data_IF_726340510820
#
_entry.id   IF_726340510820
#
_cell.length_a   1.000
_cell.length_b   1.000
_cell.length_c   1.000
_cell.angle_alpha   90.00
_cell.angle_beta   90.00
_cell.angle_gamma   90.00
#
_symmetry.space_group_name_H-M   'P 1'
#
loop_
_entity.id
_entity.type
_entity.pdbx_description
1 polymer ?
#
# COMPACT_ATOMS: atom_id res chain seq x y z
N UNK A 1 -30.23 -28.91 -27.73
CA UNK A 1 -29.01 -28.10 -28.51
C UNK A 1 -28.04 -27.76 -26.55
N UNK A 2 -27.24 -28.39 -26.00
CA UNK A 2 -26.74 -28.27 -24.88
C UNK A 2 -25.34 -27.73 -25.51
N UNK A 3 -25.03 -27.87 -27.02
CA UNK A 3 -23.64 -27.63 -27.15
C UNK A 3 -23.46 -26.53 -28.59
N UNK A 4 -24.48 -26.24 -28.99
CA UNK A 4 -25.03 -25.72 -30.53
C UNK A 4 -24.01 -26.00 -31.62
N UNK A 5 -23.33 -27.73 -31.46
CA UNK A 5 -22.76 -28.01 -32.42
C UNK A 5 -23.33 -29.45 -33.12
N UNK A 6 -24.23 -29.30 -34.33
CA UNK A 6 -24.37 -29.94 -35.21
C UNK A 6 -24.21 -31.49 -35.30
N UNK A 7 -25.30 -32.71 -35.49
CA UNK A 7 -24.92 -34.00 -35.61
C UNK A 7 -23.91 -34.12 -36.49
N UNK A 8 -23.50 -33.45 -37.71
CA UNK A 8 -22.60 -33.42 -39.02
C UNK A 8 -21.47 -33.17 -38.57
N UNK A 9 -21.04 -31.55 -37.60
CA UNK A 9 -20.22 -31.75 -37.16
C UNK A 9 -19.04 -32.27 -36.76
N UNK A 10 -20.36 -33.18 -35.44
CA UNK A 10 -19.70 -34.41 -34.80
C UNK A 10 -19.29 -35.28 -35.58
N UNK A 11 -19.55 -35.42 -36.95
CA UNK A 11 -19.36 -36.62 -37.46
C UNK A 11 -18.14 -36.24 -38.57
N UNK A 12 -17.95 -35.17 -38.53
CA UNK A 12 -16.99 -34.66 -39.47
C UNK A 12 -15.23 -34.88 -39.38
N UNK A 13 -14.47 -35.27 -39.95
CA UNK A 13 -12.84 -35.95 -39.40
C UNK A 13 -12.16 -34.68 -39.54
N UNK A 14 -12.81 -33.21 -39.54
CA UNK A 14 -11.80 -32.29 -39.84
C UNK A 14 -11.99 -32.00 -38.43
N UNK A 15 -11.31 -30.94 -37.40
CA UNK A 15 -11.11 -30.71 -36.31
C UNK A 15 -11.96 -29.50 -36.17
N UNK A 16 -13.06 -29.99 -35.12
CA UNK A 16 -14.31 -29.11 -34.56
C UNK A 16 -13.75 -27.85 -34.25
N UNK A 17 -13.23 -26.59 -34.78
CA UNK A 17 -13.31 -25.55 -34.54
C UNK A 17 -14.69 -24.86 -33.87
N UNK A 18 -14.63 -25.27 -32.46
CA UNK A 18 -15.26 -25.13 -31.28
C UNK A 18 -15.60 -23.74 -31.63
N UNK A 19 -16.68 -22.60 -31.27
CA UNK A 19 -16.69 -21.55 -31.43
C UNK A 19 -16.20 -20.94 -29.85
N UNK A 20 -15.98 -22.22 -28.53
CA UNK A 20 -15.07 -22.03 -27.21
C UNK A 20 -13.49 -21.67 -27.92
N UNK A 21 -13.19 -22.81 -28.69
CA UNK A 21 -11.68 -22.51 -29.07
C UNK A 21 -11.12 -21.06 -29.83
N UNK A 22 -11.94 -20.64 -30.36
CA UNK A 22 -12.17 -18.74 -31.43
C UNK A 22 -12.39 -18.11 -30.07
N UNK A 23 -13.14 -18.17 -29.07
CA UNK A 23 -13.13 -17.22 -27.85
C UNK A 23 -11.71 -17.50 -27.03
N UNK A 24 -11.36 -18.22 -26.61
CA UNK A 24 -9.81 -18.53 -25.80
C UNK A 24 -8.97 -17.87 -26.82
N UNK A 25 -8.67 -18.25 -28.33
CA UNK A 25 -7.23 -17.61 -28.84
C UNK A 25 -7.60 -16.03 -29.13
N UNK A 26 -9.05 -15.24 -29.09
CA UNK A 26 -8.91 -14.13 -29.44
C UNK A 26 -8.97 -13.55 -27.54
N UNK A 27 -8.64 -14.18 -26.14
CA UNK A 27 -8.13 -13.58 -25.27
C UNK A 27 -7.19 -13.10 -25.46
N UNK A 28 -6.50 -11.67 -25.49
CA UNK A 28 -5.19 -11.26 -25.22
C UNK A 28 -5.13 -11.15 -23.89
N UNK A 29 -4.40 -11.97 -23.59
CA UNK A 29 -4.03 -11.79 -22.12
C UNK A 29 -3.08 -10.53 -21.54
N UNK A 30 -3.29 -9.87 -20.77
CA UNK A 30 -2.74 -8.76 -20.29
C UNK A 30 -1.29 -9.17 -19.62
N UNK A 31 -1.25 -10.21 -19.03
CA UNK A 31 0.03 -10.66 -18.61
C UNK A 31 0.24 -11.71 -19.36
N UNK A 32 1.28 -12.08 -19.90
CA UNK A 32 1.84 -13.44 -20.81
C UNK A 32 2.78 -13.84 -20.63
N UNK A 33 3.75 -12.89 -19.56
CA UNK A 33 5.19 -13.81 -19.68
C UNK A 33 5.33 -13.03 -17.97
N UNK A 34 5.87 -13.67 -17.00
CA UNK A 34 6.09 -13.95 -15.51
C UNK A 34 6.71 -12.46 -15.16
N UNK A 35 7.81 -12.60 -16.11
CA UNK A 35 8.69 -10.80 -16.07
C UNK A 35 7.93 -9.77 -16.08
N UNK A 36 6.85 -9.51 -17.02
CA UNK A 36 5.75 -8.13 -16.73
C UNK A 36 4.97 -8.26 -15.36
N UNK A 37 4.29 -9.41 -15.05
CA UNK A 37 3.66 -9.55 -13.01
C UNK A 37 5.23 -9.15 -12.18
N UNK A 38 6.23 -9.68 -12.58
CA UNK A 38 7.52 -9.09 -11.41
C UNK A 38 7.64 -7.64 -11.06
N UNK A 39 7.85 -7.01 -12.78
CA UNK A 39 8.09 -5.81 -13.15
C UNK A 39 6.49 -4.66 -12.77
N UNK A 40 5.76 -5.44 -12.75
CA UNK A 40 4.83 -4.46 -11.70
C UNK A 40 4.59 -4.76 -10.45
N UNK A 41 5.04 -6.00 -10.00
CA UNK A 41 5.16 -5.93 -8.38
C UNK A 41 6.14 -5.17 -7.74
N UNK A 42 7.58 -5.09 -8.64
CA UNK A 42 8.77 -4.24 -8.23
C UNK A 42 8.03 -2.83 -8.00
N UNK A 43 7.63 -2.20 -9.11
CA UNK A 43 6.49 -0.80 -9.47
C UNK A 43 6.00 -0.95 -8.21
N UNK A 44 4.70 -1.81 -7.99
CA UNK A 44 4.02 -1.59 -6.66
C UNK A 44 4.76 -1.16 -5.33
N UNK A 45 5.97 -2.40 -4.93
CA UNK A 45 6.36 -2.31 -4.32
C UNK A 45 7.29 -0.94 -3.73
N UNK A 46 7.68 -0.42 -4.77
CA UNK A 46 8.45 1.09 -4.73
C UNK A 46 7.33 2.06 -4.81
N UNK A 47 6.28 2.39 -4.89
CA UNK A 47 5.34 2.73 -4.25
C UNK A 47 5.16 3.21 -3.30
N UNK A 48 4.44 1.35 -2.63
CA UNK A 48 4.23 0.88 -1.29
C UNK A 48 5.58 1.70 -0.52
N UNK A 49 6.83 1.29 -0.57
CA UNK A 49 7.81 2.07 0.27
C UNK A 49 7.49 3.52 0.46
N UNK A 50 7.30 3.84 -1.19
CA UNK A 50 7.35 5.26 -1.00
C UNK A 50 6.09 6.04 0.01
N UNK A 51 4.95 5.52 0.00
CA UNK A 51 3.89 5.85 0.74
C UNK A 51 4.32 5.28 2.11
N UNK A 52 4.20 4.49 2.61
CA UNK A 52 4.49 4.36 4.20
C UNK A 52 6.25 5.45 4.56
N UNK A 53 6.98 5.73 4.30
CA UNK A 53 7.90 6.69 4.39
C UNK A 53 7.45 7.88 4.63
N UNK A 54 6.56 8.17 3.39
CA UNK A 54 6.29 9.25 3.59
C UNK A 54 5.34 10.04 4.55
N UNK A 55 4.34 8.82 4.80
CA UNK A 55 3.25 8.49 6.48
C UNK A 55 4.10 9.20 7.40
N UNK A 56 5.02 8.25 7.83
CA UNK A 56 6.49 8.67 8.49
C UNK A 56 7.24 9.71 8.78
N UNK A 57 7.25 10.74 7.38
CA UNK A 57 7.54 11.95 7.33
C UNK A 57 6.56 13.08 7.86
N UNK A 58 5.42 12.40 7.32
CA UNK A 58 4.03 13.84 7.80
C UNK A 58 4.09 13.61 8.97
N UNK A 59 3.91 11.78 9.96
CA UNK A 59 4.21 12.28 11.45
C UNK A 59 4.94 12.71 12.16
N UNK A 60 6.12 12.76 11.66
CA UNK A 60 7.73 13.29 12.41
C UNK A 60 7.64 14.93 11.94
N UNK A 61 6.85 15.59 11.14
CA UNK A 61 7.01 17.19 10.62
C UNK A 61 6.44 17.95 11.81
N UNK A 62 5.73 17.79 12.80
CA UNK A 62 5.67 18.58 13.90
C UNK A 62 6.19 18.77 15.12
N UNK A 63 7.43 17.64 15.20
CA UNK A 63 8.25 17.42 15.79
C UNK A 63 9.09 18.89 16.31
N UNK A 64 9.54 19.77 15.55
CA UNK A 64 10.46 20.93 15.98
C UNK A 64 9.75 21.82 16.61
N UNK A 65 8.38 21.73 16.04
CA UNK A 65 7.37 22.67 16.66
C UNK A 65 6.45 22.00 17.70
N UNK A 66 6.51 21.18 18.13
CA UNK A 66 5.96 20.79 19.63
C UNK A 66 7.72 20.80 20.43
N UNK A 67 8.42 20.79 20.30
CA UNK A 67 10.08 20.77 20.80
C UNK A 67 10.03 22.57 21.28
N UNK A 68 10.05 23.33 20.33
CA UNK A 68 10.04 24.62 20.48
C UNK A 68 8.87 25.00 21.26
N UNK A 69 7.62 24.55 20.65
CA UNK A 69 6.29 24.86 22.19
C UNK A 69 6.93 24.42 23.22
N UNK A 70 7.19 23.19 23.43
CA UNK A 70 7.56 23.07 24.72
C UNK A 70 9.02 23.65 25.92
N UNK A 71 9.68 24.20 24.71
CA UNK A 71 10.92 25.15 25.44
C UNK A 71 10.28 26.51 25.76
N UNK A 72 8.70 27.14 24.89
CA UNK A 72 8.32 28.00 25.16
C UNK A 72 8.11 28.36 26.36
N UNK A 73 7.15 27.24 26.26
CA UNK A 73 6.27 27.17 28.06
C UNK A 73 6.69 26.81 29.02
N UNK A 74 7.87 25.75 28.68
CA UNK A 74 8.21 25.68 30.33
C UNK A 74 9.48 25.98 30.57
N UNK A 75 10.53 26.07 29.60
CA UNK A 75 11.79 26.70 29.91
C UNK A 75 11.88 28.31 30.11
N UNK A 76 11.72 29.00 31.15
CA UNK A 76 11.31 30.44 31.32
C UNK A 76 12.72 31.10 30.76
N UNK A 77 13.85 30.99 30.67
CA UNK A 77 15.21 31.19 30.27
C UNK A 77 15.42 30.96 29.33
N UNK A 78 14.96 30.37 28.06
CA UNK A 78 15.22 30.04 26.51
C UNK A 78 15.20 30.46 25.37
N UNK A 79 14.99 31.80 25.77
CA UNK A 79 15.12 33.10 24.70
C UNK A 79 14.48 32.43 23.78
N UNK A 80 13.40 31.84 23.79
CA UNK A 80 12.30 31.47 22.59
C UNK A 80 11.08 32.43 23.18
N UNK A 81 10.82 32.95 21.73
CA UNK A 81 9.35 33.78 21.62
C UNK A 81 8.67 33.05 20.97
N UNK A 82 7.63 33.16 21.59
CA UNK A 82 5.98 33.02 20.97
C UNK A 82 6.23 32.56 19.52
N UNK A 83 6.68 33.85 18.94
CA UNK A 83 6.69 34.15 17.14
C UNK A 83 7.63 33.38 16.57
N UNK A 84 8.89 33.20 17.23
CA UNK A 84 9.56 31.95 16.81
C UNK A 84 9.34 30.73 16.76
N UNK A 85 9.13 30.12 18.21
CA UNK A 85 8.51 28.74 18.19
C UNK A 85 7.16 28.70 17.31
N UNK A 86 6.19 29.54 16.74
CA UNK A 86 5.11 29.36 15.88
C UNK A 86 5.91 29.47 14.53
N UNK A 87 6.53 30.66 14.55
CA UNK A 87 7.30 31.12 12.70
C UNK A 87 7.81 29.62 12.13
N UNK A 88 9.13 29.32 13.14
CA UNK A 88 10.06 28.27 12.69
C UNK A 88 9.22 26.74 12.59
N UNK A 89 8.29 26.68 13.77
CA UNK A 89 7.90 25.32 13.46
C UNK A 89 7.24 25.14 12.77
N UNK A 90 6.49 26.40 12.41
CA UNK A 90 5.09 25.96 10.97
C UNK A 90 6.29 25.87 9.95
N UNK A 91 7.07 26.51 9.76
CA UNK A 91 8.32 26.59 8.32
C UNK A 91 8.81 24.95 8.18
N UNK A 92 9.68 24.87 9.44
CA UNK A 92 9.82 22.94 9.33
C UNK A 92 8.83 22.37 9.27
N UNK A 93 7.77 21.86 9.42
CA UNK A 93 6.29 21.43 9.59
C UNK A 93 6.34 21.38 8.02
N UNK A 94 6.17 22.74 7.62
CA UNK A 94 5.75 22.75 6.39
C UNK A 94 7.03 22.35 5.24
N UNK A 95 7.86 22.22 5.60
CA UNK A 95 9.19 22.34 4.76
C UNK A 95 9.65 20.52 4.30
N UNK A 96 8.86 19.95 5.62
CA UNK A 96 8.79 18.39 5.41
C UNK A 96 7.82 17.58 4.97
N UNK A 97 6.43 18.23 5.30
CA UNK A 97 5.56 17.70 4.58
C UNK A 97 5.34 17.74 3.31
N UNK A 98 5.69 19.24 2.50
CA UNK A 98 5.08 19.27 1.17
C UNK A 98 6.22 18.08 0.68
N UNK A 99 7.43 17.70 0.57
CA UNK A 99 8.32 16.95 -0.21
C UNK A 99 7.88 15.14 0.22
N UNK A 100 7.32 15.13 1.51
CA UNK A 100 6.83 13.90 2.51
C UNK A 100 5.21 13.58 1.53
N UNK A 101 4.67 14.73 1.16
CA UNK A 101 3.29 14.38 -0.15
C UNK A 101 3.76 14.36 -0.97
N UNK A 102 4.32 14.92 -1.85
CA UNK A 102 4.66 14.83 -3.16
C UNK A 102 5.45 14.19 -3.79
N UNK A 103 6.20 13.12 -3.04
CA UNK A 103 6.63 12.06 -3.40
C UNK A 103 6.35 10.57 -3.83
N UNK A 104 4.97 10.41 -2.83
CA UNK A 104 4.02 9.10 -3.32
C UNK A 104 3.07 9.37 -4.59
N UNK A 105 2.72 10.95 -4.70
CA UNK A 105 2.18 11.09 -5.72
C UNK A 105 2.72 11.62 -6.95
N UNK A 106 3.89 11.76 -7.24
CA UNK A 106 5.11 11.90 -8.13
C UNK A 106 5.17 10.12 -8.68
N UNK A 107 4.96 9.08 -7.75
CA UNK A 107 5.55 7.87 -7.83
C UNK A 107 3.70 7.54 -8.70
N UNK A 108 3.18 7.82 -8.08
CA UNK A 108 1.52 7.18 -8.59
C UNK A 108 1.21 7.89 -10.40
N UNK A 109 1.28 8.81 -9.96
CA UNK A 109 1.67 9.66 -11.58
C UNK A 109 2.29 9.26 -12.28
N UNK A 110 3.48 9.11 -12.43
CA UNK A 110 4.30 8.01 -12.94
C UNK A 110 4.13 6.73 -13.22
N UNK A 111 3.39 5.90 -12.52
CA UNK A 111 2.99 4.50 -12.41
C UNK A 111 2.90 4.47 -14.13
N UNK A 112 3.45 3.39 -14.52
CA UNK A 112 3.16 2.58 -16.03
C UNK A 112 2.33 1.57 -16.07
N UNK A 113 1.45 1.20 -15.29
CA UNK A 113 0.81 0.39 -15.37
C UNK A 113 -0.76 0.65 -14.33
N UNK A 114 -0.49 2.48 -14.42
CA UNK A 114 -2.10 2.80 -14.23
C UNK A 114 -3.47 2.10 -14.62
N UNK A 115 -3.36 1.95 -16.04
CA UNK A 115 -4.56 1.00 -16.58
C UNK A 115 -4.63 -0.30 -15.97
N UNK A 116 -3.95 -0.98 -15.66
CA UNK A 116 -3.90 -2.06 -15.39
C UNK A 116 -4.85 -2.10 -13.40
N UNK A 117 -4.90 -0.81 -12.95
CA UNK A 117 -4.93 -0.67 -11.48
C UNK A 117 -7.01 -0.50 -11.99
N UNK A 118 -7.81 0.13 -13.07
CA UNK A 118 -8.95 0.08 -13.46
C UNK A 118 -9.59 -0.84 -14.06
N UNK A 119 -8.38 -1.76 -14.89
CA UNK A 119 -9.14 -2.67 -15.51
C UNK A 119 -9.10 -4.41 -14.94
N UNK A 120 -9.75 -5.23 -15.10
CA UNK A 120 -9.67 -6.61 -14.75
C UNK A 120 -8.16 -7.25 -15.45
N UNK A 121 -7.49 -7.68 -14.84
CA UNK A 121 -5.96 -8.23 -15.39
C UNK A 121 -6.60 -9.99 -15.72
N UNK A 122 -6.08 -10.20 -17.22
CA UNK A 122 -6.19 -11.59 -17.48
C UNK A 122 -4.60 -11.88 -17.46
N UNK A 123 -4.22 -13.09 -16.55
CA UNK A 123 -3.02 -13.60 -16.08
C UNK A 123 -3.60 -15.17 -16.69
N UNK A 124 -2.07 -15.20 -17.18
CA UNK A 124 -1.81 -16.59 -18.28
C UNK A 124 -1.59 -17.59 -16.64
N UNK A 125 -2.31 -19.28 -16.76
CA UNK A 125 -2.31 -20.14 -15.90
C UNK A 125 -0.96 -20.07 -15.10
N UNK A 126 -0.14 -20.51 -16.02
CA UNK A 126 1.34 -20.62 -15.60
C UNK A 126 2.24 -19.25 -14.62
N UNK A 127 1.49 -18.80 -15.15
CA UNK A 127 2.20 -16.99 -14.59
C UNK A 127 1.60 -16.84 -13.15
N UNK A 128 0.38 -17.30 -13.14
CA UNK A 128 -0.62 -17.49 -11.66
C UNK A 128 0.30 -18.37 -10.82
N UNK A 129 0.37 -19.16 -10.91
CA UNK A 129 1.10 -20.61 -10.35
C UNK A 129 2.29 -20.04 -9.57
N UNK A 130 3.12 -19.60 -10.60
CA UNK A 130 4.19 -19.02 -10.18
C UNK A 130 4.43 -17.82 -9.16
N UNK A 131 3.15 -16.86 -9.24
CA UNK A 131 2.90 -16.05 -8.47
C UNK A 131 2.29 -16.22 -7.05
N UNK A 132 1.31 -17.17 -7.45
CA UNK A 132 0.95 -17.75 -6.19
C UNK A 132 2.33 -18.71 -5.19
N UNK A 133 2.73 -19.21 -5.75
CA UNK A 133 4.32 -19.66 -4.95
C UNK A 133 4.88 -18.02 -4.35
N UNK A 134 5.77 -17.32 -5.22
CA UNK A 134 6.35 -16.22 -4.83
C UNK A 134 5.46 -15.48 -4.12
N UNK A 135 3.92 -15.30 -4.40
CA UNK A 135 2.80 -14.77 -2.90
C UNK A 135 3.31 -15.21 -0.97
N UNK A 136 3.48 -16.87 -1.43
CA UNK A 136 3.50 -17.87 -0.34
C UNK A 136 4.81 -17.66 0.37
N UNK A 137 5.90 -17.43 -0.38
CA UNK A 137 7.46 -16.75 -0.06
C UNK A 137 6.84 -15.36 0.61
N UNK A 138 6.94 -14.86 0.22
CA UNK A 138 6.47 -13.21 0.84
C UNK A 138 5.49 -12.99 1.82
N UNK A 139 4.68 -14.14 1.88
CA UNK A 139 3.58 -13.54 2.80
C UNK A 139 3.66 -13.84 4.50
N UNK A 140 5.08 -14.77 4.86
CA UNK A 140 5.62 -14.65 5.97
C UNK A 140 6.31 -13.36 6.52
N UNK A 141 7.25 -12.78 5.37
CA UNK A 141 7.85 -11.89 6.32
C UNK A 141 6.79 -10.48 6.31
N UNK A 142 5.82 -10.52 5.16
CA UNK A 142 5.03 -9.39 5.39
C UNK A 142 3.84 -9.88 6.71
N UNK A 143 3.68 -11.07 6.95
CA UNK A 143 2.54 -10.81 8.01
C UNK A 143 4.00 -10.64 9.22
N UNK A 144 5.04 -10.56 9.82
CA UNK A 144 5.96 -10.71 10.36
C UNK A 144 5.73 -8.88 10.92
N UNK A 145 5.73 -8.40 9.58
CA UNK A 145 5.89 -6.69 9.93
C UNK A 145 4.66 -5.88 10.56
N UNK A 146 3.14 -6.75 9.53
CA UNK A 146 2.26 -6.53 10.58
C UNK A 146 2.21 -6.59 11.99
N UNK A 147 2.27 -7.93 12.26
CA UNK A 147 2.60 -7.97 13.71
C UNK A 147 3.32 -7.38 14.36
N UNK A 148 4.78 -7.02 13.81
CA UNK A 148 5.56 -6.13 14.62
C UNK A 148 4.73 -4.71 14.70
N UNK A 149 4.50 -3.69 13.69
CA UNK A 149 3.53 -3.09 13.38
C UNK A 149 2.19 -2.72 14.81
N UNK A 150 1.15 -3.81 14.32
CA UNK A 150 0.62 -3.67 15.45
C UNK A 150 1.19 -3.87 16.98
N UNK A 151 2.05 -4.36 17.07
CA UNK A 151 2.40 -4.31 18.49
C UNK A 151 3.18 -3.36 19.02
N UNK A 152 3.54 -2.54 17.95
CA UNK A 152 4.25 -1.19 18.33
C UNK A 152 3.53 -0.30 18.66
N UNK A 153 2.00 -0.21 18.09
CA UNK A 153 0.80 0.17 18.67
C UNK A 153 0.10 0.08 19.96
N UNK A 154 0.46 -0.75 20.14
CA UNK A 154 -0.20 -1.56 21.27
C UNK A 154 0.81 -1.14 22.59
N UNK A 155 1.87 -1.12 21.90
CA UNK A 155 2.79 -0.74 23.02
C UNK A 155 2.86 1.09 23.43
N UNK A 156 2.86 2.29 22.33
CA UNK A 156 2.89 3.21 22.06
C UNK A 156 1.91 4.16 22.43
N UNK A 157 0.51 3.37 22.33
CA UNK A 157 -0.26 3.80 23.08
C UNK A 157 -0.63 3.97 24.53
N UNK A 158 -0.48 3.05 25.68
CA UNK A 158 -0.43 2.89 26.85
C UNK A 158 0.85 3.45 27.76
N UNK A 159 2.19 3.45 26.53
CA UNK A 159 2.71 4.35 27.46
C UNK A 159 2.72 6.11 26.98
N UNK A 160 1.73 6.41 26.51
CA UNK A 160 1.89 7.75 25.98
C UNK A 160 0.55 8.07 27.07
N UNK A 161 -0.22 7.36 27.18
CA UNK A 161 -1.44 6.93 28.58
C UNK A 161 -0.99 7.47 29.75
N UNK A 162 0.06 6.39 30.10
CA UNK A 162 0.75 6.54 31.21
C UNK A 162 1.84 7.70 31.50
N UNK A 163 2.17 8.11 30.74
CA UNK A 163 3.02 10.00 30.72
C UNK A 163 2.00 10.74 30.75
N UNK A 164 1.04 10.78 30.45
CA UNK A 164 -0.35 11.65 30.99
C UNK A 164 -0.49 11.86 31.98
N UNK A 165 -1.24 10.60 32.66
CA UNK A 165 -1.28 10.41 33.90
C UNK A 165 -0.33 10.80 34.83
N UNK A 166 1.55 10.36 34.77
CA UNK A 166 2.40 10.54 35.92
C UNK A 166 2.91 12.21 35.62
N UNK A 167 2.68 12.69 34.81
CA UNK A 167 3.78 14.39 34.40
C UNK A 167 2.40 15.06 34.63
N UNK A 168 0.93 14.97 33.85
CA UNK A 168 0.09 15.52 33.82
C UNK A 168 0.44 17.32 33.11
N UNK A 169 0.20 18.30 33.25
CA UNK A 169 0.46 19.59 32.37
C UNK A 169 2.17 19.85 32.49
N UNK A 170 3.12 19.02 32.32
CA UNK A 170 4.72 19.23 32.27
C UNK A 170 5.22 18.67 30.87
N UNK A 171 6.76 19.21 30.79
CA UNK A 171 7.28 19.25 29.35
C UNK A 171 7.38 17.87 28.65
N UNK A 172 7.08 17.02 30.27
CA UNK A 172 7.22 15.04 29.31
C UNK A 172 6.54 14.97 28.81
N UNK A 173 5.10 15.74 28.66
CA UNK A 173 3.54 15.16 28.11
C UNK A 173 3.71 15.62 26.77
N UNK A 174 4.86 16.99 26.51
CA UNK A 174 4.94 16.78 24.84
C UNK A 174 5.67 15.96 24.43
N UNK A 175 7.00 15.50 24.87
CA UNK A 175 7.56 14.82 24.59
C UNK A 175 7.03 13.44 24.61
N UNK A 176 6.62 13.02 25.58
CA UNK A 176 5.47 11.92 25.27
C UNK A 176 4.58 11.84 23.65
N UNK A 177 3.74 13.07 23.08
CA UNK A 177 2.82 13.22 22.12
C UNK A 177 4.14 12.95 21.32
N UNK A 178 5.17 13.51 21.19
CA UNK A 178 6.16 12.77 20.04
C UNK A 178 6.00 11.30 19.49
N UNK A 179 6.58 10.72 21.15
CA UNK A 179 7.01 9.81 21.00
C UNK A 179 5.78 8.71 20.55
N UNK A 180 4.82 9.50 20.68
CA UNK A 180 3.46 9.02 19.93
C UNK A 180 3.29 8.91 18.63
N UNK A 181 3.20 10.08 18.19
CA UNK A 181 3.23 10.36 16.68
C UNK A 181 4.58 9.86 15.87
N UNK A 182 5.78 9.76 16.74
CA UNK A 182 7.09 8.75 15.86
C UNK A 182 6.23 7.55 16.06
N UNK A 183 5.96 6.86 17.06
CA UNK A 183 5.63 5.33 17.05
C UNK A 183 4.11 4.77 16.28
N UNK A 184 3.28 6.00 16.03
CA UNK A 184 2.00 5.49 15.61
C UNK A 184 2.95 5.75 13.93
N UNK A 185 3.73 6.79 13.43
CA UNK A 185 4.31 7.22 12.37
C UNK A 185 4.78 5.93 11.60
N UNK A 186 5.59 5.41 12.09
CA UNK A 186 6.32 3.73 12.31
C UNK A 186 5.44 2.78 11.58
N UNK A 187 4.64 2.83 12.53
CA UNK A 187 3.47 1.71 12.51
C UNK A 187 2.24 1.95 11.33
N UNK A 188 2.21 2.64 11.13
CA UNK A 188 0.94 3.32 10.28
C UNK A 188 1.71 3.03 8.73
N UNK A 189 2.96 3.47 8.60
CA UNK A 189 4.11 3.76 7.18
C UNK A 189 4.53 2.07 6.80
N UNK A 190 4.43 1.49 8.09
CA UNK A 190 4.33 -0.44 8.07
C UNK A 190 3.31 -0.77 7.27
N UNK A 191 2.20 -0.73 8.16
CA UNK A 191 0.87 -0.97 7.63
C UNK A 191 0.45 -1.05 6.54
N UNK A 192 0.79 0.38 5.72
CA UNK A 192 0.16 1.18 4.73
C UNK A 192 1.02 0.53 3.55
N UNK A 193 2.25 0.03 3.84
CA UNK A 193 3.20 -0.34 3.02
C UNK A 193 2.94 -2.14 2.90
N UNK A 194 2.70 -2.37 3.48
CA UNK A 194 1.69 -4.06 3.91
C UNK A 194 0.91 -3.71 2.86
N UNK A 195 -0.02 -3.20 3.23
CA UNK A 195 -1.54 -3.38 2.62
C UNK A 195 -1.19 -2.99 1.30
N UNK A 196 -0.80 -1.79 0.57
CA UNK A 196 -0.48 -1.70 -0.77
C UNK A 196 0.05 -3.30 -1.45
N UNK A 197 1.28 -3.71 -0.74
CA UNK A 197 1.67 -5.17 -1.57
C UNK A 197 0.63 -6.24 -1.87
N UNK A 198 -0.39 -6.33 -0.43
CA UNK A 198 -1.52 -7.60 -0.64
C UNK A 198 -2.32 -7.04 -1.75
N UNK A 199 -2.81 -5.97 -1.51
CA UNK A 199 -3.92 -5.84 -2.61
C UNK A 199 -3.25 -5.63 -4.29
N UNK A 200 -2.27 -5.57 -4.32
CA UNK A 200 -1.44 -5.74 -5.37
C UNK A 200 -1.63 -7.70 -5.83
N UNK A 201 -1.39 -7.96 -5.19
CA UNK A 201 -1.06 -9.59 -5.47
C UNK A 201 -2.69 -10.05 -5.15
N UNK A 202 -3.81 -9.23 -4.40
CA UNK A 202 -5.07 -9.74 -4.72
C UNK A 202 -5.79 -9.64 -6.07
N UNK A 203 -5.14 -8.34 -6.26
CA UNK A 203 -5.52 -8.41 -7.91
C UNK A 203 -4.98 -9.02 -9.06
N UNK A 204 -3.57 -9.38 -8.78
CA UNK A 204 -3.12 -10.15 -9.90
C UNK A 204 -3.95 -11.75 -9.52
N UNK A 205 -4.33 -12.20 -8.40
CA UNK A 205 -4.70 -13.28 -8.49
C UNK A 205 -6.17 -13.43 -8.45
N UNK A 206 -6.94 -12.62 -8.42
CA UNK A 206 -8.57 -12.43 -8.44
C UNK A 206 -9.28 -13.31 -9.76
N UNK A 207 -9.79 -13.75 -9.69
CA UNK A 207 -10.47 -14.94 -10.65
C UNK A 207 -11.81 -13.82 -10.88
N UNK A 208 -11.44 -12.63 -11.80
CA UNK A 208 -12.32 -12.13 -12.36
C UNK A 208 -13.05 -12.41 -13.45
N UNK A 209 -12.37 -13.56 -14.02
CA UNK A 209 -13.47 -14.50 -15.39
C UNK A 209 -14.58 -15.34 -14.20
N UNK A 210 -15.71 -15.00 -14.23
CA UNK A 210 -16.81 -15.40 -14.19
C UNK A 210 -17.17 -15.81 -15.57
N UNK A 211 -16.70 -16.65 -15.69
CA UNK A 211 -17.21 -17.45 -16.84
C UNK A 211 -19.20 -17.52 -16.80
N UNK A 212 -19.84 -16.95 -17.05
CA UNK A 212 -21.31 -17.19 -17.22
C UNK A 212 -21.37 -18.70 -17.69
N UNK A 213 -22.41 -19.02 -17.41
CA UNK A 213 -22.74 -20.51 -18.36
C UNK A 213 -22.86 -20.16 -19.70
N UNK A 214 -23.54 -18.72 -20.15
CA UNK A 214 -23.59 -17.89 -21.29
C UNK A 214 -23.09 -17.55 -21.94
N UNK A 215 -21.56 -17.49 -21.67
CA UNK A 215 -20.93 -16.76 -23.07
C UNK A 215 -21.03 -15.83 -22.70
N UNK A 216 -21.12 -14.95 -22.11
CA UNK A 216 -21.35 -13.62 -21.78
C UNK A 216 -20.45 -13.27 -20.95
N UNK A 217 -19.30 -12.46 -20.75
CA UNK A 217 -18.32 -12.09 -20.16
C UNK A 217 -18.86 -10.50 -19.80
N UNK A 218 -18.96 -10.68 -18.61
CA UNK A 218 -19.16 -8.91 -18.02
C UNK A 218 -18.47 -8.50 -17.04
#
# INVERSE_FOLDING_TARGET
RLFQISLDELLSEAPIASPFAFAYCSLQWDIAHLQEAEDFLKAVRKIAHSCGISFLFCMLSPFLLLYLVAQYQFVPDSGISEQMAAGLGSLSTSLIMLPAMSAPLIHILCFPYRSWLRRDILVAADVRQALMEDRQRRLRPLILRIVLAILLLLLTIPSFVMICIQYGERIETIYGVMLLLGGLGIALGILISCGIQIIAYQRLLSDHVHLTPYGTLR
#
